data_IF_020307640926
#
_entry.id   IF_020307640926
#
_cell.length_a   1.000
_cell.length_b   1.000
_cell.length_c   1.000
_cell.angle_alpha   90.00
_cell.angle_beta   90.00
_cell.angle_gamma   90.00
#
_symmetry.space_group_name_H-M   'P 1'
#
loop_
_entity.id
_entity.type
_entity.pdbx_description
1 polymer ?
#
# COMPACT_ATOMS: atom_id res chain seq x y z
N UNK A 1 21.59 -2.24 -8.31
CA UNK A 1 21.89 -0.74 -7.34
C UNK A 1 22.87 0.09 -7.78
N UNK A 2 22.78 1.52 -8.45
CA UNK A 2 23.82 2.30 -8.93
C UNK A 2 23.39 3.88 -8.81
N UNK A 3 24.89 4.54 -8.89
CA UNK A 3 23.95 6.20 -8.65
C UNK A 3 24.24 6.56 -7.83
N UNK A 4 23.70 7.53 -7.38
CA UNK A 4 23.26 8.34 -6.02
C UNK A 4 22.12 8.22 -5.46
N UNK A 5 22.69 7.64 -4.37
CA UNK A 5 21.48 7.03 -2.94
C UNK A 5 21.33 7.84 -2.09
N UNK A 6 20.08 7.53 -1.22
CA UNK A 6 19.61 8.41 -0.08
C UNK A 6 19.25 7.37 1.40
N UNK A 7 19.92 7.53 2.18
CA UNK A 7 19.11 6.37 3.23
C UNK A 7 18.59 7.16 4.40
N UNK A 8 17.30 6.49 4.29
CA UNK A 8 16.02 7.07 5.08
C UNK A 8 16.12 5.87 6.24
N UNK A 9 16.02 6.67 7.54
CA UNK A 9 15.57 6.09 8.73
C UNK A 9 14.42 6.90 9.38
N UNK A 10 13.62 7.86 8.73
CA UNK A 10 12.12 8.07 8.78
C UNK A 10 11.65 8.59 7.72
N UNK A 11 10.00 8.98 7.50
CA UNK A 11 9.12 9.76 6.74
C UNK A 11 10.10 11.01 6.38
N UNK A 12 9.94 11.13 5.28
CA UNK A 12 10.61 12.26 4.12
C UNK A 12 9.26 12.79 3.45
N UNK A 13 9.01 13.90 3.69
CA UNK A 13 7.78 14.26 2.76
C UNK A 13 8.21 14.89 1.77
N UNK A 14 9.44 15.68 1.50
CA UNK A 14 10.09 15.72 -0.15
C UNK A 14 11.50 15.44 0.02
N UNK A 15 11.69 14.92 -1.26
CA UNK A 15 12.82 14.25 -1.66
C UNK A 15 14.09 15.81 -1.78
N UNK A 16 13.46 16.61 -2.62
CA UNK A 16 14.00 18.12 -2.96
C UNK A 16 14.73 18.58 -1.77
N UNK A 17 14.16 18.58 -0.01
CA UNK A 17 14.73 19.03 1.16
C UNK A 17 16.00 18.03 1.70
N UNK A 18 16.10 16.95 0.66
CA UNK A 18 17.47 15.79 0.79
C UNK A 18 18.37 16.27 -0.51
N UNK A 19 17.85 17.23 -1.24
CA UNK A 19 18.83 17.58 -2.41
C UNK A 19 18.96 16.53 -3.36
N UNK A 20 18.07 15.47 -3.32
CA UNK A 20 17.90 14.49 -4.45
C UNK A 20 16.40 14.73 -5.24
N UNK A 21 17.00 14.44 -6.55
CA UNK A 21 15.97 14.46 -7.43
C UNK A 21 14.76 13.57 -7.19
N UNK A 22 13.79 13.84 -7.79
CA UNK A 22 11.79 12.80 -7.81
C UNK A 22 12.01 11.83 -8.47
N UNK A 23 13.04 11.11 -8.70
CA UNK A 23 13.53 10.16 -9.48
C UNK A 23 14.02 9.15 -8.45
N UNK A 24 13.59 7.51 -8.63
CA UNK A 24 13.71 6.67 -7.97
C UNK A 24 13.80 5.65 -9.07
N UNK A 25 14.95 4.67 -9.04
CA UNK A 25 14.99 3.32 -9.64
C UNK A 25 14.79 1.99 -9.34
N UNK A 26 15.65 2.24 -8.08
CA UNK A 26 16.05 0.72 -7.06
C UNK A 26 15.52 1.24 -5.62
N UNK A 27 15.06 0.04 -5.14
CA UNK A 27 15.21 0.50 -3.41
C UNK A 27 15.52 -0.80 -3.23
N UNK A 28 16.18 -0.17 -1.61
CA UNK A 28 16.88 -1.96 -0.75
C UNK A 28 16.10 -0.97 0.93
N UNK A 29 15.25 -2.46 1.08
CA UNK A 29 14.78 -2.02 2.58
C UNK A 29 15.29 -2.83 3.43
N UNK A 30 15.99 -2.16 3.90
CA UNK A 30 16.74 -3.46 5.44
C UNK A 30 16.01 -3.07 6.38
N UNK A 31 14.86 -2.64 6.84
CA UNK A 31 14.00 -2.83 7.93
C UNK A 31 12.72 -2.49 7.79
N UNK A 32 11.69 -2.87 8.05
CA UNK A 32 10.10 -2.87 8.05
C UNK A 32 9.73 -2.44 7.11
N UNK A 33 8.12 -1.46 6.79
CA UNK A 33 7.63 -1.56 5.21
C UNK A 33 7.58 0.16 4.95
N UNK A 34 7.67 0.41 3.78
CA UNK A 34 7.72 1.86 3.61
C UNK A 34 6.54 2.30 2.43
N UNK A 35 6.14 3.03 2.41
CA UNK A 35 5.14 3.57 1.40
C UNK A 35 5.72 5.04 0.43
N UNK A 36 6.08 4.71 -0.64
CA UNK A 36 5.99 5.84 -1.65
C UNK A 36 5.10 6.74 -2.09
N UNK A 37 4.80 8.08 -2.13
CA UNK A 37 4.25 8.55 -3.10
C UNK A 37 4.78 9.17 -4.18
N UNK A 38 3.96 9.34 -5.39
CA UNK A 38 4.22 10.06 -6.70
C UNK A 38 4.66 11.81 -6.19
N UNK A 39 3.95 12.38 -5.44
CA UNK A 39 3.75 13.18 -4.69
C UNK A 39 4.20 13.81 -3.66
N UNK A 40 4.71 15.25 -3.51
CA UNK A 40 5.09 15.70 -1.86
C UNK A 40 3.98 15.47 -1.16
N UNK A 41 4.50 15.22 0.69
CA UNK A 41 3.54 15.41 1.22
C UNK A 41 2.54 13.93 1.15
N UNK A 42 2.97 13.01 0.84
CA UNK A 42 2.28 11.93 0.79
C UNK A 42 1.19 11.35 0.45
N UNK A 43 1.04 12.11 -0.84
CA UNK A 43 -0.17 12.28 -2.12
C UNK A 43 -0.09 11.80 -3.35
N UNK A 44 -1.17 11.38 -4.01
CA UNK A 44 -0.74 10.52 -5.21
C UNK A 44 -0.88 9.10 -5.13
N UNK A 45 -0.13 8.25 -6.41
CA UNK A 45 -0.18 7.24 -6.17
C UNK A 45 0.98 6.67 -5.37
N UNK A 46 0.33 5.46 -4.73
CA UNK A 46 1.32 4.57 -3.30
C UNK A 46 1.98 3.60 -4.52
N UNK A 47 3.12 3.33 -3.51
CA UNK A 47 3.93 2.14 -3.74
C UNK A 47 4.70 1.57 -3.34
N UNK A 48 4.19 0.01 -2.55
CA UNK A 48 4.23 -0.45 -1.47
C UNK A 48 6.09 -0.94 -1.51
N UNK A 49 6.82 -0.75 -0.49
CA UNK A 49 8.25 -1.46 -0.17
C UNK A 49 8.60 -1.78 1.02
N UNK A 50 7.70 -3.23 1.10
CA UNK A 50 7.90 -3.82 1.87
C UNK A 50 8.64 -5.68 2.24
N UNK A 51 9.14 -6.18 3.21
CA UNK A 51 9.77 -7.42 3.04
C UNK A 51 9.06 -8.73 2.50
N UNK A 52 8.50 -8.41 1.49
CA UNK A 52 7.70 -9.66 0.68
C UNK A 52 9.03 -9.87 -0.75
N UNK A 53 9.85 -9.15 -0.98
CA UNK A 53 10.97 -9.74 -2.11
C UNK A 53 12.13 -9.18 -1.11
N UNK A 54 12.61 -10.06 -0.24
CA UNK A 54 13.97 -9.77 1.33
C UNK A 54 14.15 -8.01 0.84
N UNK A 55 13.34 -6.95 0.85
CA UNK A 55 13.06 -5.68 0.42
C UNK A 55 14.14 -5.36 -0.55
N UNK A 56 14.07 -6.06 -1.77
CA UNK A 56 14.67 -5.62 -3.12
C UNK A 56 14.11 -5.36 -4.00
N UNK A 57 14.14 -4.16 -4.09
CA UNK A 57 13.09 -3.38 -5.73
C UNK A 57 14.00 -3.55 -6.72
N UNK A 58 14.83 -3.79 -7.71
CA UNK A 58 15.42 -3.42 -8.66
C UNK A 58 14.93 -2.96 -9.94
N UNK A 59 14.05 -2.80 -10.32
CA UNK A 59 13.02 -1.83 -11.59
C UNK A 59 11.58 -1.31 -11.08
N UNK A 60 11.19 -0.11 -11.54
CA UNK A 60 9.92 0.02 -11.17
C UNK A 60 8.76 -0.45 -11.53
N UNK A 61 9.30 -2.01 -12.53
CA UNK A 61 8.22 -3.12 -12.83
C UNK A 61 7.70 -3.80 -11.65
N UNK A 62 8.63 -3.92 -10.70
CA UNK A 62 8.74 -4.45 -9.66
C UNK A 62 7.94 -3.94 -8.28
N UNK A 63 7.82 -2.86 -7.90
CA UNK A 63 6.45 -1.88 -7.38
C UNK A 63 5.50 -1.08 -8.51
N UNK A 64 5.51 -2.09 -9.24
CA UNK A 64 3.86 -1.33 -10.00
C UNK A 64 4.21 0.35 -10.58
N UNK A 65 5.35 0.45 -10.60
CA UNK A 65 5.13 2.26 -11.16
C UNK A 65 4.94 2.54 -12.76
N UNK A 66 4.19 3.20 -12.88
CA UNK A 66 3.78 3.74 -14.62
C UNK A 66 5.18 4.59 -14.81
N UNK A 67 6.01 5.03 -13.86
CA UNK A 67 7.10 5.82 -14.08
C UNK A 67 8.63 6.04 -12.99
N UNK A 68 8.80 6.54 -13.00
CA UNK A 68 10.02 7.13 -11.54
C UNK A 68 10.09 7.84 -10.70
N UNK A 69 8.68 8.70 -11.10
CA UNK A 69 8.58 9.85 -9.62
C UNK A 69 8.42 9.62 -8.47
N UNK A 70 9.38 10.06 -7.80
CA UNK A 70 8.69 9.63 -6.46
C UNK A 70 9.44 10.75 -5.62
N UNK A 71 8.04 11.39 -4.80
CA UNK A 71 8.52 13.31 -4.17
C UNK A 71 8.18 12.88 -2.33
N UNK A 72 7.77 11.45 -2.08
CA UNK A 72 7.59 11.31 -0.84
C UNK A 72 7.76 10.08 -0.42
N UNK A 73 8.11 9.76 1.17
CA UNK A 73 7.97 7.96 1.61
C UNK A 73 7.84 8.60 3.08
N UNK A 74 7.00 7.84 3.30
CA UNK A 74 6.57 7.24 4.96
C UNK A 74 6.99 5.71 5.50
N UNK A 75 7.69 5.44 6.48
CA UNK A 75 7.27 4.20 7.00
C UNK A 75 5.83 3.67 7.47
N UNK A 76 5.51 2.69 7.08
CA UNK A 76 4.44 1.88 7.59
C UNK A 76 4.31 1.46 8.58
N UNK A 77 2.86 2.16 9.56
CA UNK A 77 2.93 1.46 10.99
C UNK A 77 2.83 -0.12 10.60
N UNK A 78 3.53 -0.53 11.53
CA UNK A 78 3.53 -2.25 11.81
C UNK A 78 2.28 -2.36 12.73
N UNK A 79 1.05 -3.22 12.84
CA UNK A 79 0.21 -3.51 14.15
C UNK A 79 0.55 -4.99 14.04
N UNK A 80 0.64 -5.21 15.45
CA UNK A 80 1.34 -6.92 15.87
C UNK A 80 -0.28 -7.43 16.30
N UNK A 81 -1.31 -6.96 16.22
CA UNK A 81 -2.57 -7.64 16.79
C UNK A 81 -2.59 -8.42 15.57
N UNK A 82 -3.65 -9.68 15.87
CA UNK A 82 -3.89 -10.66 15.11
C UNK A 82 -4.48 -9.69 13.55
N UNK A 83 -4.08 -10.78 12.47
CA UNK A 83 -4.88 -9.94 10.77
C UNK A 83 -6.15 -10.07 11.07
N UNK A 84 -6.99 -9.05 11.25
CA UNK A 84 -8.46 -8.40 10.95
C UNK A 84 -8.95 -7.38 10.14
N UNK A 85 -9.46 -7.62 9.25
CA UNK A 85 -10.20 -6.50 8.24
C UNK A 85 -11.65 -6.71 8.20
N UNK A 86 -12.22 -5.61 8.02
CA UNK A 86 -13.80 -6.24 7.71
C UNK A 86 -13.99 -5.04 6.44
N UNK A 87 -14.09 -5.35 5.10
CA UNK A 87 -14.42 -4.63 3.82
C UNK A 87 -16.45 -4.76 3.85
N UNK A 88 -16.44 -3.68 3.07
CA UNK A 88 -17.98 -3.24 2.62
C UNK A 88 -18.36 -2.92 1.91
N UNK A 89 -19.21 -3.09 1.06
CA UNK A 89 -19.85 -3.04 -0.19
C UNK A 89 -20.28 -1.24 -0.55
N UNK A 90 -20.38 -0.57 0.43
CA UNK A 90 -21.01 0.53 0.45
C UNK A 90 -20.02 1.50 1.60
N UNK A 91 -20.24 2.86 1.34
CA UNK A 91 -19.47 3.95 2.43
C UNK A 91 -20.14 3.59 3.39
N UNK A 92 -19.40 4.17 4.86
CA UNK A 92 -20.16 4.42 5.96
C UNK A 92 -20.10 3.04 6.55
N UNK A 93 -19.48 1.85 6.10
CA UNK A 93 -19.76 0.45 6.68
C UNK A 93 -21.37 -0.14 6.17
N UNK A 94 -21.44 0.25 5.35
CA UNK A 94 -22.96 -0.38 5.26
C UNK A 94 -22.62 -1.54 4.14
N UNK A 95 -23.72 -1.98 3.59
CA UNK A 95 -24.30 -2.97 2.19
C UNK A 95 -23.78 -4.25 3.15
N UNK A 96 -23.24 -5.11 2.01
CA UNK A 96 -22.81 -6.63 2.34
C UNK A 96 -21.23 -6.34 3.25
N UNK A 97 -21.06 -6.78 4.52
CA UNK A 97 -20.34 -7.01 5.17
C UNK A 97 -18.94 -8.41 4.59
N UNK A 98 -18.02 -8.11 4.33
CA UNK A 98 -16.62 -9.59 4.17
C UNK A 98 -15.71 -9.07 5.49
N UNK A 99 -15.32 -10.45 6.50
CA UNK A 99 -14.29 -10.05 6.97
C UNK A 99 -12.79 -10.96 6.72
N UNK A 100 -12.18 -10.66 6.98
CA UNK A 100 -10.67 -11.15 6.61
C UNK A 100 -9.50 -11.26 7.33
N UNK A 101 -9.22 -12.66 7.72
CA UNK A 101 -7.98 -12.95 8.29
C UNK A 101 -6.79 -13.17 7.96
N UNK A 102 -6.48 -13.34 6.32
CA UNK A 102 -5.46 -14.47 5.53
C UNK A 102 -5.39 -13.24 3.94
N UNK A 103 -3.98 -13.76 3.49
CA UNK A 103 -4.01 -12.89 2.18
C UNK A 103 -5.11 -13.63 1.62
N UNK A 104 -5.77 -12.60 0.49
CA UNK A 104 -7.11 -13.48 -0.57
C UNK A 104 -6.19 -12.76 -1.83
N UNK A 105 -6.03 -13.66 -2.64
CA UNK A 105 -5.38 -13.16 -4.07
C UNK A 105 -6.39 -12.87 -4.97
N UNK A 106 -7.90 -13.31 -4.60
CA UNK A 106 -8.53 -12.79 -5.78
C UNK A 106 -9.88 -12.65 -5.17
N UNK A 107 -10.52 -11.52 -4.48
CA UNK A 107 -11.69 -11.64 -3.80
C UNK A 107 -13.22 -11.81 -4.18
N UNK A 108 -12.95 -11.75 -5.84
CA UNK A 108 -13.96 -12.19 -6.91
C UNK A 108 -14.64 -13.53 -6.72
N UNK A 109 -13.06 -14.52 -6.71
CA UNK A 109 -13.81 -15.73 -6.59
C UNK A 109 -13.64 -16.52 -5.01
N UNK A 110 -13.55 -15.47 -3.99
CA UNK A 110 -13.51 -16.38 -2.89
C UNK A 110 -14.88 -15.69 -2.39
N UNK A 111 -15.27 -14.66 -2.62
CA UNK A 111 -16.33 -13.66 -1.74
C UNK A 111 -17.53 -13.04 -2.80
N UNK A 112 -17.13 -13.67 -3.86
CA UNK A 112 -17.80 -12.80 -5.26
C UNK A 112 -18.44 -10.97 -5.32
N UNK A 113 -16.87 -10.86 -4.44
CA UNK A 113 -16.66 -9.20 -4.27
C UNK A 113 -15.54 -8.55 -5.10
N UNK A 114 -16.06 -7.73 -5.35
CA UNK A 114 -14.92 -6.84 -6.48
C UNK A 114 -15.26 -5.09 -6.55
N UNK A 115 -16.43 -4.87 -5.30
CA UNK A 115 -16.19 -3.37 -4.79
C UNK A 115 -16.55 -2.81 -3.18
N UNK A 116 -15.17 -2.69 -3.10
CA UNK A 116 -15.07 -2.12 -1.15
C UNK A 116 -15.17 -0.81 -1.40
N UNK A 117 -16.36 -0.34 -0.75
CA UNK A 117 -16.59 0.97 -0.72
C UNK A 117 -16.10 1.62 1.08
N UNK A 118 -16.15 0.85 2.00
CA UNK A 118 -15.38 1.31 2.97
C UNK A 118 -14.81 0.04 3.69
N UNK A 119 -13.45 -0.19 4.92
CA UNK A 119 -12.75 -0.51 5.33
C UNK A 119 -12.48 -0.47 6.66
N UNK A 120 -12.54 -1.42 7.41
CA UNK A 120 -11.83 -1.54 9.09
C UNK A 120 -11.34 -2.41 9.37
N UNK A 121 -9.67 -1.72 9.34
CA UNK A 121 -8.58 -2.33 9.75
C UNK A 121 -8.70 -2.78 11.35
N UNK A 122 -8.81 -3.87 12.19
CA UNK A 122 -9.08 -4.36 13.42
C UNK A 122 -7.45 -4.27 14.17
N UNK A 123 -7.10 -5.15 12.97
CA UNK A 123 -5.64 -5.89 13.22
C UNK A 123 -4.92 -5.67 11.86
N UNK A 124 -3.55 -5.96 12.24
CA UNK A 124 -2.56 -5.89 11.31
C UNK A 124 -2.52 -5.01 10.22
N UNK A 125 -1.32 -4.75 9.21
CA UNK A 125 -1.73 -3.80 8.36
C UNK A 125 -1.79 -4.42 6.79
N UNK A 126 -2.54 -3.65 5.64
CA UNK A 126 -2.63 -4.60 4.92
C UNK A 126 -2.62 -4.06 3.73
N UNK A 127 -2.18 -4.25 2.59
CA UNK A 127 -2.67 -3.53 1.10
C UNK A 127 -3.41 -4.52 0.18
N UNK A 128 -4.40 -3.82 -0.35
CA UNK A 128 -5.57 -3.80 -1.34
C UNK A 128 -4.88 -3.14 -2.52
N UNK A 129 -5.08 -3.86 -3.39
CA UNK A 129 -5.01 -4.23 -5.07
C UNK A 129 -6.03 -3.98 -6.02
N UNK A 130 -6.21 -3.36 -6.78
CA UNK A 130 -7.40 -2.83 -7.55
C UNK A 130 -7.20 -4.54 -8.25
N UNK A 131 -6.77 -4.79 -9.06
CA UNK A 131 -6.38 -6.43 -9.67
C UNK A 131 -6.20 -7.04 -9.08
N UNK A 132 -6.66 -8.85 -9.11
CA UNK A 132 -6.49 -9.99 -8.55
C UNK A 132 -4.76 -10.10 -8.46
N UNK A 133 -4.75 -10.90 -7.92
CA UNK A 133 -2.79 -11.86 -7.58
C UNK A 133 -1.89 -10.65 -7.38
N UNK A 134 -2.37 -9.44 -6.45
CA UNK A 134 -1.81 -8.42 -6.00
C UNK A 134 -1.47 -7.82 -7.33
N UNK A 135 -1.87 -7.17 -8.17
CA UNK A 135 -1.24 -6.58 -9.19
C UNK A 135 -2.30 -4.93 -9.17
N UNK A 136 -1.53 -3.85 -10.32
CA UNK A 136 -2.11 -2.50 -10.56
C UNK A 136 -2.11 -2.08 -9.10
N UNK A 137 -2.84 -0.63 -8.74
CA UNK A 137 -2.90 0.36 -8.08
C UNK A 137 -3.34 -0.40 -7.02
N UNK A 138 -2.23 0.46 -5.79
CA UNK A 138 -2.21 -0.42 -4.27
C UNK A 138 -2.52 0.91 -3.38
N UNK A 139 -3.32 -0.08 -2.13
CA UNK A 139 -3.13 1.25 -1.41
C UNK A 139 -2.89 0.21 0.45
N UNK A 140 -2.41 1.27 0.84
CA UNK A 140 -1.56 0.77 2.00
C UNK A 140 -2.69 1.20 3.37
N UNK A 141 -3.17 0.36 3.95
CA UNK A 141 -4.49 0.03 4.93
C UNK A 141 -3.26 -0.44 6.33
N UNK A 142 -3.12 0.79 7.13
CA UNK A 142 -3.22 0.52 8.95
C UNK A 142 -4.41 0.64 9.41
N UNK A 143 -4.64 0.01 10.78
CA UNK A 143 -5.46 -0.04 11.83
C UNK A 143 -6.37 1.18 11.78
N UNK A 144 -7.36 1.56 11.31
CA UNK A 144 -8.23 2.36 11.08
C UNK A 144 -9.42 2.38 10.25
N UNK A 145 -10.20 3.09 10.94
CA UNK A 145 -11.67 3.24 10.40
C UNK A 145 -11.58 4.10 9.12
N UNK A 146 -12.09 2.82 7.42
CA UNK A 146 -11.76 4.02 6.43
C UNK A 146 -13.44 4.12 6.29
N UNK A 147 -13.96 5.39 5.71
CA UNK A 147 -15.73 5.75 5.70
C UNK A 147 -15.72 5.54 4.52
N UNK A 148 -14.81 5.98 3.19
CA UNK A 148 -14.65 5.82 1.71
C UNK A 148 -13.44 5.36 1.37
N UNK A 149 -13.76 5.11 0.26
CA UNK A 149 -12.11 4.56 -0.77
C UNK A 149 -11.53 5.54 -0.76
N UNK A 150 -12.02 7.13 -0.82
CA UNK A 150 -10.67 7.75 -0.80
C UNK A 150 -10.18 8.29 0.21
N UNK A 151 -10.60 7.58 2.03
CA UNK A 151 -9.91 7.68 2.70
C UNK A 151 -8.39 6.86 2.42
N UNK A 152 -7.82 6.25 1.67
CA UNK A 152 -6.71 5.14 1.68
C UNK A 152 -6.74 5.49 0.32
N UNK A 153 -6.90 6.86 -0.22
CA UNK A 153 -6.47 7.48 -1.86
C UNK A 153 -6.74 6.56 -3.12
N UNK A 154 -7.40 5.76 -3.19
CA UNK A 154 -8.38 5.29 -4.27
C UNK A 154 -9.89 6.02 -5.13
N UNK A 155 -9.76 6.17 -6.64
CA UNK A 155 -10.08 6.60 -7.52
C UNK A 155 -11.96 6.33 -7.54
N UNK A 156 -11.59 5.06 -7.03
CA UNK A 156 -13.16 4.12 -6.92
C UNK A 156 -12.88 3.24 -6.14
N UNK A 157 -14.25 1.90 -5.61
CA UNK A 157 -14.24 1.24 -5.33
C UNK A 157 -13.65 0.21 -5.36
N UNK A 158 -13.23 -0.65 -6.84
CA UNK A 158 -12.39 -1.41 -7.22
C UNK A 158 -11.70 -2.03 -6.51
N UNK A 159 -11.23 -3.46 -6.24
CA UNK A 159 -10.32 -4.09 -5.30
C UNK A 159 -10.68 -6.04 -5.82
N UNK A 160 -9.43 -5.93 -6.44
CA UNK A 160 -9.19 -7.34 -6.60
C UNK A 160 -8.60 -8.08 -6.21
N UNK A 161 -7.96 -8.38 -5.05
CA UNK A 161 -6.97 -8.88 -4.10
C UNK A 161 -6.48 -7.80 -2.98
N UNK A 162 -5.97 -8.62 -1.98
CA UNK A 162 -5.58 -7.99 -0.53
C UNK A 162 -5.02 -8.83 0.30
N UNK A 163 -3.47 -8.07 1.02
CA UNK A 163 -2.88 -8.81 1.57
C UNK A 163 -2.51 -8.18 2.71
N UNK A 164 -1.46 -9.12 3.24
CA UNK A 164 -1.02 -8.50 5.05
C UNK A 164 0.61 -7.56 4.44
N UNK A 165 1.07 -6.85 4.51
CA UNK A 165 1.90 -6.43 4.88
C UNK A 165 3.24 -7.18 5.43
N UNK A 166 4.59 -6.75 4.70
CA UNK A 166 5.67 -7.89 5.39
C UNK A 166 6.79 -6.89 6.15
N UNK A 167 6.93 -7.08 7.24
CA UNK A 167 7.94 -6.43 8.08
C UNK A 167 9.28 -7.03 7.93
N UNK A 168 9.41 -8.35 8.24
CA UNK A 168 10.86 -8.87 8.38
C UNK A 168 11.05 -9.86 7.75
#
# INVERSE_FOLDING_TARGET
FAGRRLDLTSDCQKFSEKNVPDRCNSVQVESGAWVAYEHENFRGRQYLWDMFDRGEYNCTDRWCAQGDHISSVRAVKQDNNPPRAQLFERAGFSGKKTELHDDIPNLMSRYSLNRVSSVRVMGGTWVAYQEPNYRGAHYILEKKDYNSFSDWGAQNSTIGSIRRVRFS
#
